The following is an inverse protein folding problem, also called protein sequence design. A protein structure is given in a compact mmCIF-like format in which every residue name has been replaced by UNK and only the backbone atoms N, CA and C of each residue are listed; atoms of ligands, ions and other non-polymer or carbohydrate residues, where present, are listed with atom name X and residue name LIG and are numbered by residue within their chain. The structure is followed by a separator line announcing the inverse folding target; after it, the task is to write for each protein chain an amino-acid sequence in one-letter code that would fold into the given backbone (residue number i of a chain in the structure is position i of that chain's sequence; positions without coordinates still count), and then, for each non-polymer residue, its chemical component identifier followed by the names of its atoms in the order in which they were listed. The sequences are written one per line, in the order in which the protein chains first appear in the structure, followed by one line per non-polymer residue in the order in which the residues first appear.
data_IF_137503683702
#
_entry.id   IF_137503683702
#
_cell.length_a   1.000
_cell.length_b   1.000
_cell.length_c   1.000
_cell.angle_alpha   90.00
_cell.angle_beta   90.00
_cell.angle_gamma   90.00
#
_symmetry.space_group_name_H-M   'P 1'
#
loop_
_entity.id
_entity.type
_entity.pdbx_description
1 polymer ?
#
# COMPACT_ATOMS: atom_id res chain seq x y z
N UNK A 1 14.25 -10.50 -10.16
CA UNK A 1 13.26 -9.80 -9.32
C UNK A 1 13.40 -8.13 -10.33
N UNK A 2 12.63 -7.22 -10.21
CA UNK A 2 12.08 -6.31 -10.62
C UNK A 2 11.38 -5.33 -9.36
N UNK A 3 11.77 -3.83 -9.10
CA UNK A 3 10.65 -3.11 -8.67
C UNK A 3 9.27 -3.00 -9.67
N UNK A 4 8.72 -2.98 -8.48
CA UNK A 4 7.13 -2.56 -9.14
C UNK A 4 6.36 -1.17 -8.14
N UNK A 5 6.19 -0.91 -8.89
CA UNK A 5 5.30 0.79 -8.49
C UNK A 5 4.02 1.00 -8.35
N UNK A 6 3.35 0.92 -7.30
CA UNK A 6 2.24 1.03 -7.66
C UNK A 6 1.66 1.91 -6.12
N UNK A 7 0.72 2.37 -5.83
CA UNK A 7 0.13 3.15 -4.46
C UNK A 7 -1.64 2.61 -4.18
N UNK A 8 -1.27 2.61 -2.41
CA UNK A 8 -2.06 1.95 -1.69
C UNK A 8 -3.30 3.19 -1.06
N UNK A 9 -4.07 3.80 -2.11
CA UNK A 9 -5.37 4.11 -2.05
C UNK A 9 -6.08 4.05 -0.55
N UNK A 10 -5.87 4.76 0.42
CA UNK A 10 -6.87 4.23 1.55
C UNK A 10 -8.27 4.83 1.69
N UNK A 11 -8.97 3.82 2.72
CA UNK A 11 -10.63 4.13 2.71
C UNK A 11 -10.74 5.26 3.34
N UNK A 12 -9.79 5.43 4.68
CA UNK A 12 -10.14 6.64 5.10
C UNK A 12 -7.99 7.47 5.69
N UNK A 13 -8.30 8.66 5.81
CA UNK A 13 -7.34 9.10 6.54
C UNK A 13 -6.46 8.43 7.33
N UNK A 14 -5.51 8.44 8.13
CA UNK A 14 -5.27 7.72 9.08
C UNK A 14 -5.62 8.76 10.45
N UNK A 15 -6.29 7.98 11.81
CA UNK A 15 -6.30 8.97 13.02
C UNK A 15 -4.94 9.38 13.42
N UNK A 16 -5.21 10.12 14.35
CA UNK A 16 -4.06 10.66 14.56
C UNK A 16 -2.96 9.52 15.36
N UNK A 17 -3.77 8.73 16.10
CA UNK A 17 -3.11 7.81 17.03
C UNK A 17 -2.26 6.67 15.75
N UNK A 18 -3.04 6.29 14.75
CA UNK A 18 -2.01 5.79 13.63
C UNK A 18 -1.14 6.36 13.58
N UNK A 19 -1.15 7.82 13.18
CA UNK A 19 -0.06 8.54 12.65
C UNK A 19 0.97 8.46 13.17
N UNK A 20 0.62 8.36 14.90
CA UNK A 20 1.89 8.86 15.95
C UNK A 20 2.47 7.43 15.90
N UNK A 21 1.89 6.02 15.20
CA UNK A 21 2.09 5.07 15.64
C UNK A 21 3.18 4.48 14.50
N UNK A 22 2.46 4.88 13.39
CA UNK A 22 3.37 4.89 12.29
C UNK A 22 4.81 6.06 12.03
N UNK A 23 5.27 6.57 12.66
CA UNK A 23 6.55 7.21 12.86
C UNK A 23 7.40 6.50 14.04
N UNK A 24 6.53 5.38 14.90
CA UNK A 24 8.01 4.68 15.16
C UNK A 24 7.81 3.00 14.19
N UNK A 25 7.44 3.06 13.64
CA UNK A 25 7.22 1.36 12.77
C UNK A 25 8.59 1.73 11.97
N UNK A 26 9.78 1.08 12.02
CA UNK A 26 10.99 0.51 11.10
C UNK A 26 10.23 0.47 9.70
N UNK A 27 9.26 -0.67 9.66
CA UNK A 27 9.15 -1.34 8.88
C UNK A 27 8.52 -0.11 7.57
N UNK A 28 8.25 1.40 8.12
CA UNK A 28 7.65 2.13 7.49
C UNK A 28 8.62 3.39 6.59
N UNK A 29 9.89 2.69 7.17
CA UNK A 29 10.82 3.59 7.10
C UNK A 29 12.62 3.03 6.19
N UNK A 30 11.90 2.08 5.59
CA UNK A 30 13.30 1.25 4.62
C UNK A 30 13.08 2.19 3.19
N UNK A 31 12.21 3.33 3.19
CA UNK A 31 12.11 3.92 1.65
C UNK A 31 11.35 3.18 0.45
N UNK A 32 10.55 2.20 0.55
CA UNK A 32 9.94 1.33 0.22
C UNK A 32 8.42 1.55 0.15
N UNK A 33 8.08 2.29 1.21
CA UNK A 33 6.57 2.68 1.14
C UNK A 33 6.68 4.15 2.27
N UNK A 34 5.77 4.84 1.32
CA UNK A 34 5.64 6.42 2.00
C UNK A 34 4.35 6.84 2.02
N UNK A 35 3.87 7.30 2.98
CA UNK A 35 2.70 8.36 3.49
C UNK A 35 2.70 9.38 2.40
N UNK A 36 1.56 9.29 1.83
CA UNK A 36 1.07 11.05 1.39
C UNK A 36 -0.48 11.24 1.47
N UNK A 37 -0.48 12.20 2.31
CA UNK A 37 -1.72 12.91 2.51
C UNK A 37 -2.81 14.26 1.98
N UNK A 38 -3.49 13.87 1.88
CA UNK A 38 -4.43 15.29 1.27
C UNK A 38 -5.49 15.71 1.92
N UNK A 39 -6.38 16.80 1.62
CA UNK A 39 -7.25 17.17 2.86
C UNK A 39 -8.43 16.13 3.40
N UNK A 40 -8.80 15.24 2.25
CA UNK A 40 -9.44 14.49 2.79
C UNK A 40 -9.25 12.76 2.61
N UNK A 41 -7.89 12.68 2.05
CA UNK A 41 -7.57 11.40 1.81
C UNK A 41 -5.69 11.50 2.01
N UNK A 42 -5.73 9.46 1.80
CA UNK A 42 -4.31 9.23 2.19
C UNK A 42 -4.03 8.32 1.60
N UNK A 43 -2.74 8.32 0.66
CA UNK A 43 -2.11 7.03 -0.03
C UNK A 43 -1.05 6.74 0.58
N UNK A 44 -0.35 5.50 0.38
CA UNK A 44 0.71 5.29 0.22
C UNK A 44 1.41 4.58 -0.75
N UNK A 45 2.71 5.58 -1.22
CA UNK A 45 3.16 5.07 -2.27
C UNK A 45 4.17 4.16 -2.18
N UNK A 46 4.20 3.21 -3.21
CA UNK A 46 5.05 1.60 -3.13
C UNK A 46 5.97 1.70 -3.64
N UNK A 47 6.99 1.07 -3.16
CA UNK A 47 8.11 0.25 -4.60
C UNK A 47 8.79 -0.46 -3.87
N UNK A 48 8.18 -1.65 -4.65
CA UNK A 48 8.67 -3.29 -3.79
C UNK A 48 9.06 -3.72 -4.85
N UNK A 49 10.37 -4.49 -4.54
CA UNK A 49 10.73 -5.92 -5.49
C UNK A 49 10.36 -7.21 -5.33
N UNK A 50 9.99 -7.35 -6.11
CA UNK A 50 9.71 -8.82 -6.41
C UNK A 50 9.12 -9.28 -7.93
N UNK A 51 9.00 -10.48 -8.38
CA UNK A 51 9.14 -11.31 -9.36
C UNK A 51 7.62 -10.45 -10.09
N UNK A 52 6.59 -10.06 -9.63
CA UNK A 52 5.55 -9.73 -9.95
C UNK A 52 4.54 -8.96 -9.54
N UNK A 53 4.13 -8.21 -9.60
CA UNK A 53 2.87 -6.91 -9.28
C UNK A 53 2.51 -7.37 -8.48
N UNK A 54 1.63 -8.27 -8.29
CA UNK A 54 0.94 -9.35 -7.58
C UNK A 54 1.56 -9.20 -6.27
N UNK A 55 2.51 -10.23 -6.30
CA UNK A 55 3.83 -10.56 -5.08
C UNK A 55 4.16 -8.90 -4.51
N UNK A 56 4.53 -7.70 -5.15
CA UNK A 56 4.78 -6.81 -4.60
C UNK A 56 3.54 -6.18 -3.65
N UNK A 57 2.76 -6.17 -4.38
CA UNK A 57 0.70 -5.64 -3.62
C UNK A 57 1.21 -5.95 -2.32
N UNK A 58 1.09 -7.68 -2.45
CA UNK A 58 1.50 -8.63 -1.01
C UNK A 58 1.93 -8.28 0.16
N UNK A 59 3.30 -8.06 -0.52
CA UNK A 59 4.17 -7.60 0.63
C UNK A 59 3.91 -6.78 1.08
N UNK A 60 3.56 -5.41 0.30
CA UNK A 60 3.40 -4.08 0.87
C UNK A 60 2.12 -4.35 2.21
N UNK A 61 0.98 -5.12 1.82
CA UNK A 61 0.17 -4.73 2.66
C UNK A 61 0.18 -5.92 3.47
N UNK A 62 1.54 -6.73 3.91
CA UNK A 62 1.92 -7.40 4.82
C UNK A 62 2.17 -6.28 6.02
N UNK A 63 2.83 -5.10 5.21
CA UNK A 63 3.41 -4.48 6.91
C UNK A 63 2.30 -3.62 7.22
N UNK A 64 1.28 -3.88 7.01
CA UNK A 64 0.43 -3.34 7.57
C UNK A 64 -0.42 -4.00 9.32
N UNK A 65 0.35 -5.44 9.31
CA UNK A 65 -0.05 -5.96 10.40
C UNK A 65 0.34 -5.36 11.30
N UNK A 66 1.75 -4.55 11.39
CA UNK A 66 2.02 -3.76 12.26
C UNK A 66 0.84 -1.74 12.37
N UNK A 67 0.21 -1.73 12.13
CA UNK A 67 -0.67 -1.04 11.68
C UNK A 67 -1.90 -1.30 11.30
N UNK A 68 -2.40 -1.66 12.83
CA UNK A 68 -4.15 -2.53 12.31
C UNK A 68 -4.88 -1.10 12.43
N UNK A 69 -6.33 -1.33 11.56
CA UNK A 69 -7.38 -0.41 11.33
C UNK A 69 -7.16 0.17 10.12
N UNK A 70 -5.96 0.34 9.28
CA UNK A 70 -5.70 0.64 7.75
C UNK A 70 -6.53 -0.05 7.03
N UNK A 71 -7.67 0.35 6.26
CA UNK A 71 -8.10 -0.17 5.32
C UNK A 71 -7.34 0.29 3.89
N UNK A 72 -7.35 -0.65 3.05
CA UNK A 72 -6.68 -0.10 1.80
C UNK A 72 -8.55 -0.40 1.06
N UNK A 73 -8.33 0.92 -0.16
CA UNK A 73 -9.86 1.10 -0.63
C UNK A 73 -9.26 0.14 -2.31
N UNK A 74 -8.17 0.76 -2.82
CA UNK A 74 -7.63 0.33 -4.16
C UNK A 74 -6.40 0.24 -3.88
N UNK A 75 -5.76 -0.16 -4.78
CA UNK A 75 -4.53 -0.20 -5.25
C UNK A 75 -4.59 0.80 -6.81
N UNK A 76 -3.32 1.23 -6.98
CA UNK A 76 -3.98 2.03 -7.95
C UNK A 76 -2.58 2.70 -8.69
N UNK A 77 -2.46 2.62 -10.28
CA UNK A 77 -1.14 3.03 -10.43
C UNK A 77 -1.11 4.37 -11.32
N UNK A 78 -0.56 5.27 -11.31
CA UNK A 78 -0.68 6.85 -11.44
C UNK A 78 0.54 6.06 -12.92
N UNK A 79 0.86 7.18 -13.58
CA UNK A 79 1.21 7.06 -15.33
C UNK A 79 2.72 7.32 -14.73
N UNK A 80 3.09 7.77 -13.50
CA UNK A 80 4.47 7.26 -13.18
C UNK A 80 4.90 5.69 -13.19
N UNK A 81 4.04 5.16 -12.36
CA UNK A 81 4.00 4.33 -11.91
C UNK A 81 4.15 3.60 -12.98
N UNK A 82 2.87 3.45 -14.26
CA UNK A 82 3.03 2.77 -15.40
C UNK A 82 4.20 2.75 -16.02
N UNK A 83 4.27 4.17 -16.34
CA UNK A 83 5.46 4.57 -16.96
C UNK A 83 7.13 3.47 -16.11
N UNK A 84 7.41 3.13 -14.62
CA UNK A 84 8.38 2.21 -14.10
C UNK A 84 8.23 1.31 -14.10
N UNK A 85 6.80 0.83 -14.34
CA UNK A 85 6.08 -0.81 -14.28
C UNK A 85 6.44 -1.43 -15.87
N UNK A 86 6.67 -0.49 -16.85
CA UNK A 86 7.18 -0.89 -17.85
C UNK A 86 5.57 -1.17 -18.71
N UNK A 87 4.61 -0.58 -17.84
CA UNK A 87 2.67 -1.09 -18.52
C UNK A 87 2.23 0.09 -19.32
N UNK A 88 1.08 -0.50 -20.25
CA UNK A 88 0.90 0.91 -21.19
C UNK A 88 -0.48 1.30 -20.74
N UNK A 89 -1.30 0.66 -20.09
CA UNK A 89 -3.22 0.83 -19.34
C UNK A 89 -3.18 1.29 -17.93
N UNK A 90 -3.32 2.57 -17.74
CA UNK A 90 -3.77 2.73 -16.37
C UNK A 90 -4.85 1.50 -15.39
N UNK A 91 -4.46 1.17 -14.28
CA UNK A 91 -4.98 0.23 -13.71
C UNK A 91 -5.67 0.62 -12.11
N UNK A 92 -6.70 0.32 -12.05
CA UNK A 92 -7.02 0.95 -10.41
C UNK A 92 -7.78 -1.02 -10.08
N UNK A 93 -6.77 -1.36 -9.01
CA UNK A 93 -6.91 -2.76 -9.03
C UNK A 93 -7.74 -3.15 -7.27
N UNK A 94 -8.82 -3.83 -7.40
CA UNK A 94 -9.21 -4.34 -5.87
C UNK A 94 -8.32 -4.48 -4.90
N UNK A 95 -8.29 -4.21 -3.86
CA UNK A 95 -7.34 -4.44 -2.60
C UNK A 95 -7.23 -5.98 -2.69
N UNK A 96 -6.09 -6.99 -2.37
CA UNK A 96 -6.08 -8.39 -2.13
C UNK A 96 -7.26 -8.36 -0.81
N UNK A 97 -7.47 -9.49 -0.54
CA UNK A 97 -8.31 -9.70 0.73
C UNK A 97 -8.07 -9.85 1.98
N UNK A 98 -8.38 -9.26 2.66
CA UNK A 98 -7.69 -8.93 4.23
C UNK A 98 -6.62 -10.16 4.58
N UNK A 99 -5.34 -9.97 5.57
CA UNK A 99 -4.62 -10.62 5.69
C UNK A 99 -5.27 -12.32 6.47
N UNK A 100 -4.54 -13.47 6.15
CA UNK A 100 -5.06 -14.93 6.63
C UNK A 100 -5.51 -15.01 8.35
N UNK A 101 -5.09 -13.95 8.85
CA UNK A 101 -5.65 -14.30 10.83
C UNK A 101 -6.85 -13.84 10.81
N UNK A 102 -7.42 -12.99 10.04
CA UNK A 102 -8.70 -12.25 10.05
C UNK A 102 -9.40 -13.52 9.78
N UNK A 103 -9.88 -14.43 10.82
CA UNK A 103 -11.14 -15.81 10.52
C UNK A 103 -12.17 -14.66 10.13
N UNK A 104 -12.15 -14.65 9.68
CA UNK A 104 -12.97 -14.75 9.83
C UNK A 104 -13.40 -14.46 9.67
N UNK A 105 -13.40 -15.05 9.86
CA UNK A 105 -14.35 -15.09 10.42
C UNK A 105 -15.14 -15.07 9.63
N UNK A 106 -15.24 -15.06 9.16
CA UNK A 106 -15.90 -14.85 8.82
C UNK A 106 -16.87 -15.21 8.66
#
# INVERSE_FOLDING_TARGET
MRNWYFNLVLQDPLTEEQDDRLTELASFHDGRIGLETGPDSALFSCSFEAETLTQAIADALARFVDLPGVLVRSVELDEFALEDNGMATPAVLPPPPPLADTPSAR
#
